data_IF_818498452375
#
_entry.id   IF_818498452375
#
_cell.length_a   1.000
_cell.length_b   1.000
_cell.length_c   1.000
_cell.angle_alpha   90.00
_cell.angle_beta   90.00
_cell.angle_gamma   90.00
#
_symmetry.space_group_name_H-M   'P 1'
#
loop_
_entity.id
_entity.type
_entity.pdbx_description
1 polymer ?
#
# COMPACT_ATOMS: atom_id res chain seq x y z
N UNK A 1 5.82 33.88 10.65
CA UNK A 1 5.76 32.77 10.34
C UNK A 1 4.51 31.72 11.19
N UNK A 2 3.63 30.98 10.50
CA UNK A 2 3.05 29.89 11.47
C UNK A 2 3.33 28.54 11.80
N UNK A 3 3.79 28.33 13.21
CA UNK A 3 3.63 26.69 13.54
C UNK A 3 3.16 25.91 12.99
N UNK A 4 3.15 24.35 12.55
CA UNK A 4 2.04 23.74 12.25
C UNK A 4 2.04 22.50 13.54
N UNK A 5 1.38 22.81 14.43
CA UNK A 5 1.11 21.97 15.16
C UNK A 5 0.79 21.01 14.96
N UNK A 6 1.24 19.86 14.75
CA UNK A 6 0.87 17.99 14.93
C UNK A 6 0.54 17.21 16.06
N UNK A 7 -0.77 16.79 16.03
CA UNK A 7 -1.29 16.34 17.16
C UNK A 7 -2.00 14.72 16.67
N UNK A 8 -1.75 13.82 17.58
CA UNK A 8 -2.25 12.43 17.46
C UNK A 8 -3.10 12.19 18.51
N UNK A 9 -4.62 11.83 18.05
CA UNK A 9 -5.23 11.39 19.53
C UNK A 9 -4.23 10.42 20.07
N UNK A 10 -5.22 10.40 21.04
CA UNK A 10 -4.42 8.84 22.39
C UNK A 10 -5.93 7.64 21.37
N UNK A 11 -6.94 8.09 20.98
CA UNK A 11 -7.96 7.28 20.56
C UNK A 11 -8.44 7.77 19.12
N UNK A 12 -8.12 6.72 18.11
CA UNK A 12 -8.72 7.00 16.99
C UNK A 12 -9.82 6.24 16.43
N UNK A 13 -10.36 6.50 16.44
CA UNK A 13 -11.58 5.66 15.58
C UNK A 13 -11.78 5.23 13.87
N UNK A 14 -11.71 3.81 14.08
CA UNK A 14 -11.60 4.10 12.34
C UNK A 14 -12.93 4.29 11.46
N UNK A 15 -12.96 5.10 10.46
CA UNK A 15 -14.35 5.35 9.76
C UNK A 15 -14.08 5.03 8.67
N UNK A 16 -14.75 4.04 8.20
CA UNK A 16 -14.73 3.86 6.40
C UNK A 16 -14.99 4.75 5.82
N UNK A 17 -15.80 5.58 5.73
CA UNK A 17 -16.19 6.69 5.14
C UNK A 17 -15.02 7.68 4.59
N UNK A 18 -13.98 8.13 5.49
CA UNK A 18 -13.05 8.59 5.69
C UNK A 18 -12.10 7.79 5.09
N UNK A 19 -11.61 6.30 5.32
CA UNK A 19 -10.87 5.93 4.93
C UNK A 19 -11.03 5.98 3.53
N UNK A 20 -12.29 5.31 2.92
CA UNK A 20 -12.80 6.08 1.20
C UNK A 20 -11.85 7.13 0.91
N UNK A 21 -12.47 8.41 1.36
CA UNK A 21 -12.33 9.44 0.47
C UNK A 21 -10.59 9.91 0.72
N UNK A 22 -10.08 9.33 1.60
CA UNK A 22 -8.92 9.41 1.95
C UNK A 22 -7.90 8.61 0.58
N UNK A 23 -8.66 7.14 0.26
CA UNK A 23 -7.97 6.91 -0.81
C UNK A 23 -8.33 7.48 -2.11
N UNK A 24 -9.43 7.63 -2.10
CA UNK A 24 -9.97 8.54 -3.25
C UNK A 24 -8.73 10.10 -3.53
N UNK A 25 -9.12 10.70 -2.57
CA UNK A 25 -7.95 11.83 -2.38
C UNK A 25 -6.56 11.51 -3.08
N UNK A 26 -5.91 10.51 -2.72
CA UNK A 26 -4.73 9.90 -2.88
C UNK A 26 -4.50 9.62 -4.72
N UNK A 27 -5.53 8.60 -5.12
CA UNK A 27 -5.44 8.67 -6.29
C UNK A 27 -5.68 9.59 -7.06
N UNK A 28 -7.06 10.01 -6.95
CA UNK A 28 -7.32 11.50 -7.78
C UNK A 28 -6.11 12.47 -7.89
N UNK A 29 -5.14 12.77 -6.52
CA UNK A 29 -4.33 13.33 -7.22
C UNK A 29 -3.12 13.26 -8.00
N UNK A 30 -2.80 11.69 -8.29
CA UNK A 30 -2.30 10.98 -9.03
C UNK A 30 -2.30 11.14 -10.60
N UNK A 31 -4.04 10.76 -10.28
CA UNK A 31 -4.47 10.34 -11.70
C UNK A 31 -5.22 11.85 -12.89
N UNK A 32 -5.27 13.04 -11.29
CA UNK A 32 -4.91 14.58 -12.21
C UNK A 32 -3.75 14.88 -12.49
N UNK A 33 -2.59 14.39 -12.12
CA UNK A 33 -1.41 14.57 -13.03
C UNK A 33 -0.92 13.57 -13.95
N UNK A 34 -2.08 12.75 -14.61
CA UNK A 34 -1.43 11.57 -15.45
C UNK A 34 -0.52 10.78 -15.14
N UNK A 35 -0.36 10.23 -13.73
CA UNK A 35 0.47 9.46 -13.75
C UNK A 35 -0.43 8.36 -13.82
N UNK A 36 0.48 6.73 -14.76
CA UNK A 36 -0.10 5.41 -14.82
C UNK A 36 0.29 4.31 -13.97
N UNK A 37 1.30 5.21 -12.58
CA UNK A 37 1.59 4.28 -11.46
C UNK A 37 1.80 4.64 -10.65
N UNK A 38 1.32 4.28 -9.41
CA UNK A 38 1.61 4.83 -7.87
C UNK A 38 2.19 3.46 -7.20
N UNK A 39 3.46 4.38 -5.92
CA UNK A 39 3.61 3.02 -5.05
C UNK A 39 3.22 4.03 -3.63
N UNK A 40 2.12 2.76 -3.00
CA UNK A 40 1.57 3.31 -1.73
C UNK A 40 2.17 2.51 -0.58
N UNK A 41 1.86 2.87 0.71
CA UNK A 41 1.78 2.18 2.12
C UNK A 41 0.59 1.76 2.57
N UNK A 42 0.53 0.62 3.81
CA UNK A 42 -0.45 0.26 4.46
C UNK A 42 -0.89 1.23 5.48
N UNK A 43 -1.76 2.49 4.47
CA UNK A 43 -2.20 3.35 5.19
C UNK A 43 -3.24 3.19 6.77
N UNK A 44 -2.86 4.30 7.38
CA UNK A 44 -2.98 3.87 8.85
C UNK A 44 -3.04 2.64 10.08
N UNK A 45 -2.43 1.93 9.71
CA UNK A 45 -2.20 0.74 9.97
C UNK A 45 -0.88 0.64 10.85
N UNK A 46 -0.60 1.80 11.49
CA UNK A 46 0.41 1.26 12.35
C UNK A 46 0.31 2.52 13.59
N UNK A 47 0.46 3.50 13.38
CA UNK A 47 0.60 4.41 15.03
C UNK A 47 -0.90 4.71 14.60
N UNK A 48 -1.56 5.01 13.88
CA UNK A 48 -3.19 4.79 14.31
C UNK A 48 -4.21 3.71 14.29
N UNK A 49 -3.61 2.37 14.29
CA UNK A 49 -4.12 1.37 14.19
C UNK A 49 -4.93 1.11 13.72
N UNK A 50 -5.59 1.43 12.18
CA UNK A 50 -6.17 0.91 11.37
C UNK A 50 -5.80 -0.69 11.39
N UNK A 51 -7.16 -1.30 10.85
CA UNK A 51 -7.32 -2.92 10.68
C UNK A 51 -6.77 -2.94 8.94
N UNK A 52 -5.79 -3.90 8.81
CA UNK A 52 -5.22 -3.62 7.56
C UNK A 52 -5.81 -4.75 6.41
N UNK A 53 -6.71 -5.38 6.73
CA UNK A 53 -7.82 -6.13 5.98
C UNK A 53 -8.78 -5.21 6.15
N UNK A 54 -9.37 -4.34 6.47
CA UNK A 54 -10.40 -3.26 5.94
C UNK A 54 -9.97 -2.14 4.76
N UNK A 55 -8.97 -1.66 5.43
CA UNK A 55 -7.84 -0.92 4.95
C UNK A 55 -7.99 -0.68 2.98
N UNK A 56 -6.95 -2.32 3.04
CA UNK A 56 -6.68 -3.08 1.42
C UNK A 56 -7.98 -3.28 1.09
N UNK A 57 -9.05 -3.74 1.42
CA UNK A 57 -10.43 -3.79 0.75
C UNK A 57 -10.77 -2.56 0.53
N UNK A 58 -11.26 -1.57 1.31
CA UNK A 58 -11.08 -0.30 0.58
C UNK A 58 -10.73 0.53 -0.45
N UNK A 59 -9.31 -0.07 -0.32
CA UNK A 59 -8.10 0.48 -1.65
C UNK A 59 -8.51 -0.14 -2.58
N UNK A 60 -9.01 -1.52 -2.33
CA UNK A 60 -8.91 -2.84 -3.59
C UNK A 60 -10.29 -2.42 -4.01
N UNK A 61 -11.44 -1.85 -3.74
CA UNK A 61 -12.78 -1.33 -3.95
C UNK A 61 -12.32 -0.17 -5.33
N UNK A 62 -11.76 0.99 -4.83
CA UNK A 62 -12.00 2.03 -4.95
C UNK A 62 -11.12 1.73 -6.43
N UNK A 63 -10.13 1.51 -6.63
CA UNK A 63 -8.85 0.91 -7.33
C UNK A 63 -9.89 0.25 -8.46
N UNK A 64 -10.41 -0.42 -8.49
CA UNK A 64 -11.38 -1.16 -9.29
C UNK A 64 -13.05 -0.46 -10.02
N UNK A 65 -13.15 0.28 -8.71
CA UNK A 65 -14.33 0.96 -9.40
C UNK A 65 -14.21 2.35 -9.75
N UNK A 66 -13.44 2.96 -10.09
CA UNK A 66 -13.01 4.55 -9.94
C UNK A 66 -11.80 4.67 -10.49
N UNK A 67 -10.89 4.29 -10.19
CA UNK A 67 -9.34 4.29 -10.82
C UNK A 67 -8.97 3.07 -11.85
N UNK A 68 -9.24 3.12 -13.08
CA UNK A 68 -8.90 2.52 -13.93
C UNK A 68 -7.88 2.59 -15.22
N UNK A 69 -7.53 3.77 -14.66
CA UNK A 69 -6.34 4.80 -15.16
C UNK A 69 -4.92 4.80 -14.99
N UNK A 70 -4.81 3.43 -13.66
CA UNK A 70 -3.29 2.60 -13.41
C UNK A 70 -2.94 1.74 -14.30
N UNK A 71 -1.92 1.47 -14.52
CA UNK A 71 -1.33 0.23 -15.24
C UNK A 71 -0.90 -0.69 -14.57
N UNK A 72 0.50 -0.03 -12.92
CA UNK A 72 0.67 -0.05 -11.96
C UNK A 72 -0.10 0.08 -10.67
N UNK A 73 -0.30 -0.34 -9.52
CA UNK A 73 -0.48 -0.05 -7.73
C UNK A 73 0.43 -0.68 -7.26
N UNK A 74 1.51 -0.23 -6.47
CA UNK A 74 1.95 -0.98 -5.65
C UNK A 74 2.40 -0.75 -4.75
N UNK A 75 1.83 -1.36 -3.41
CA UNK A 75 1.53 -1.17 -2.11
C UNK A 75 3.21 -1.63 -1.34
N UNK A 76 3.97 -0.75 -1.14
CA UNK A 76 4.71 -1.05 -0.59
C UNK A 76 4.96 -1.18 1.21
N UNK A 77 4.82 -2.40 1.90
CA UNK A 77 4.29 -2.45 3.14
C UNK A 77 5.74 -3.25 3.86
N UNK A 78 5.95 -2.60 4.48
CA UNK A 78 7.56 -2.25 4.91
C UNK A 78 7.35 -2.77 6.59
N UNK A 79 8.02 -3.72 7.34
CA UNK A 79 8.17 -3.60 8.92
C UNK A 79 7.11 -3.91 9.73
N UNK A 80 6.01 -4.63 8.88
CA UNK A 80 4.56 -5.40 9.30
C UNK A 80 4.64 -6.83 8.81
N UNK A 81 4.61 -7.95 9.37
CA UNK A 81 4.35 -8.75 8.57
C UNK A 81 2.81 -8.98 8.50
N UNK A 82 1.91 -8.35 9.49
CA UNK A 82 0.78 -8.40 9.50
C UNK A 82 0.15 -7.53 8.77
N UNK A 83 0.78 -6.81 8.46
CA UNK A 83 0.13 -5.55 7.33
C UNK A 83 0.56 -5.97 6.07
N UNK A 84 1.62 -6.96 6.30
CA UNK A 84 2.09 -7.44 4.49
C UNK A 84 1.32 -8.68 3.89
N UNK A 85 0.95 -9.67 5.20
CA UNK A 85 0.12 -10.59 4.81
C UNK A 85 -1.47 -10.03 4.35
N UNK A 86 -2.11 -9.32 5.25
CA UNK A 86 -3.44 -8.47 5.37
C UNK A 86 -3.55 -8.21 3.26
N UNK A 87 -2.35 -7.58 2.86
CA UNK A 87 -2.44 -7.15 1.65
C UNK A 87 -1.96 -7.71 0.68
N UNK A 88 -0.90 -8.67 0.56
CA UNK A 88 -0.75 -9.24 -0.13
C UNK A 88 -2.30 -10.15 -0.35
N UNK A 89 -2.82 -10.69 0.41
CA UNK A 89 -4.30 -11.59 0.36
C UNK A 89 -5.42 -10.89 -0.29
N UNK A 90 -5.49 -9.82 -0.45
CA UNK A 90 -6.50 -8.79 -1.38
C UNK A 90 -5.98 -8.37 -3.09
N UNK A 91 -4.23 -8.13 -2.44
CA UNK A 91 -4.17 -7.69 -3.70
C UNK A 91 -2.63 -8.21 -3.74
N UNK A 92 -2.70 -9.66 -4.32
CA UNK A 92 -1.77 -10.04 -4.39
C UNK A 92 -0.69 -9.50 -5.45
N UNK A 93 0.89 -9.35 -5.51
CA UNK A 93 1.94 -8.61 -6.28
C UNK A 93 1.64 -9.13 -7.76
N UNK A 94 0.63 -8.27 -8.48
CA UNK A 94 0.69 -8.40 -10.11
C UNK A 94 2.33 -8.37 -10.75
N UNK A 95 2.77 -9.11 -10.48
CA UNK A 95 4.41 -9.16 -11.20
C UNK A 95 5.19 -10.60 -11.42
N UNK A 96 4.42 -12.37 -11.05
CA UNK A 96 5.07 -13.09 -11.56
C UNK A 96 3.23 -14.11 -12.35
N UNK A 97 3.48 -13.94 -13.74
CA UNK A 97 2.82 -14.63 -14.95
C UNK A 97 2.45 -15.98 -14.45
N UNK A 98 1.53 -16.22 -14.09
CA UNK A 98 0.65 -17.48 -13.43
C UNK A 98 1.38 -18.79 -14.27
N UNK A 99 2.95 -19.12 -14.60
CA UNK A 99 3.74 -19.82 -15.25
C UNK A 99 4.37 -20.62 -13.19
N UNK A 100 4.11 -20.42 -12.51
CA UNK A 100 4.72 -21.67 -11.09
C UNK A 100 3.72 -21.58 -10.27
N UNK A 101 3.20 -22.45 -9.97
CA UNK A 101 2.00 -22.63 -9.16
C UNK A 101 2.82 -23.16 -7.42
N UNK A 102 3.61 -22.72 -6.79
CA UNK A 102 3.95 -22.87 -5.54
C UNK A 102 4.36 -22.17 -4.87
N UNK A 103 4.01 -22.32 -3.34
CA UNK A 103 4.49 -21.38 -2.36
C UNK A 103 5.58 -20.97 -2.05
N UNK A 104 6.97 -21.69 -2.25
CA UNK A 104 8.24 -21.69 -2.31
C UNK A 104 8.78 -20.72 -3.42
N UNK A 105 8.24 -20.36 -4.76
CA UNK A 105 8.75 -19.28 -5.47
C UNK A 105 8.18 -18.04 -5.30
N UNK A 106 7.31 -18.01 -4.43
CA UNK A 106 6.29 -16.66 -4.62
C UNK A 106 7.54 -16.35 -3.13
N UNK A 107 7.66 -16.99 -2.07
CA UNK A 107 8.79 -16.70 -0.51
C UNK A 107 10.11 -16.42 -1.43
N UNK A 108 10.71 -16.47 -2.41
CA UNK A 108 11.95 -16.53 -3.02
C UNK A 108 11.96 -15.09 -3.62
N UNK A 109 10.86 -15.04 -4.36
CA UNK A 109 10.60 -13.70 -5.06
C UNK A 109 11.18 -13.01 -4.09
N UNK A 110 9.98 -13.26 -3.09
CA UNK A 110 9.90 -12.08 -1.59
C UNK A 110 11.44 -11.58 -1.27
N UNK A 111 12.03 -12.41 -1.28
CA UNK A 111 13.39 -12.29 -0.83
C UNK A 111 14.50 -12.11 -1.26
N UNK A 112 14.33 -12.16 -3.04
CA UNK A 112 15.55 -11.59 -3.93
C UNK A 112 14.66 -9.85 -3.55
N UNK A 113 13.62 -9.76 -3.57
CA UNK A 113 12.92 -8.12 -3.92
C UNK A 113 13.91 -7.47 -2.46
N UNK A 114 13.53 -7.69 -0.92
CA UNK A 114 13.79 -7.94 0.15
C UNK A 114 15.14 -7.38 -0.15
N UNK A 115 16.60 -8.21 -0.79
CA UNK A 115 18.01 -8.19 -0.96
C UNK A 115 18.52 -7.38 -1.73
N UNK A 116 17.93 -6.12 -2.38
CA UNK A 116 18.54 -5.87 -3.08
C UNK A 116 18.43 -4.59 -2.56
N UNK A 117 18.55 -4.68 -1.03
CA UNK A 117 19.20 -3.05 -0.89
C UNK A 117 20.61 -3.46 0.19
N UNK A 118 21.59 -2.89 -0.09
CA UNK A 118 23.18 -3.22 0.99
C UNK A 118 23.94 -3.51 -0.03
N UNK A 119 24.65 -2.29 -0.52
CA UNK A 119 25.53 -2.11 -0.78
C UNK A 119 25.97 -0.20 -1.40
N UNK A 120 25.71 0.70 -0.60
CA UNK A 120 26.02 1.77 -0.53
C UNK A 120 27.92 1.86 -1.23
N UNK A 121 28.08 2.14 -2.05
CA UNK A 121 29.69 2.11 -3.17
C UNK A 121 29.83 3.81 -2.95
N UNK A 122 30.78 4.31 -1.91
CA UNK A 122 31.28 5.89 -1.59
C UNK A 122 31.81 6.49 -3.37
N UNK A 123 32.22 7.40 -3.60
CA UNK A 123 32.63 8.22 -4.51
C UNK A 123 33.83 8.81 -3.58
#
# INVERSE_FOLDING_TARGET
>A
SHEVRLFTPAATTFHESLAREKARSVLHAAAARGHDAVVLGAFGCGAFKHDPAKEVEIFAKVLRDEFRCFRAVVFAVVFSRRNLEAFARELPLVGVAPECSTETARLAALMEFVGSHGEDQPR
#
